data_IF_220533091559
#
_entry.id   IF_220533091559
#
_cell.length_a   1.000
_cell.length_b   1.000
_cell.length_c   1.000
_cell.angle_alpha   90.00
_cell.angle_beta   90.00
_cell.angle_gamma   90.00
#
_symmetry.space_group_name_H-M   'P 1'
#
loop_
_entity.id
_entity.type
_entity.pdbx_description
1 polymer ?
#
# COMPACT_ATOMS: atom_id res chain seq x y z
N UNK A 1 1.54 30.12 -31.87
CA UNK A 1 0.94 29.20 -31.47
C UNK A 1 1.68 27.40 -30.73
N UNK A 2 1.88 27.11 -29.70
CA UNK A 2 2.18 25.55 -28.87
C UNK A 2 1.31 24.94 -28.81
N UNK A 3 2.29 24.14 -30.00
CA UNK A 3 1.03 22.62 -30.24
C UNK A 3 0.99 22.31 -28.68
N UNK A 4 -0.18 22.08 -27.74
CA UNK A 4 -0.43 21.16 -26.88
C UNK A 4 0.40 20.12 -27.07
N UNK A 5 1.11 18.92 -26.91
CA UNK A 5 0.96 17.94 -26.91
C UNK A 5 0.16 17.19 -26.47
N UNK A 6 -0.65 16.42 -26.64
CA UNK A 6 -1.57 15.57 -26.13
C UNK A 6 -0.96 14.53 -25.91
N UNK A 7 -1.06 14.01 -25.05
CA UNK A 7 -0.66 12.58 -24.15
C UNK A 7 -1.25 11.47 -25.10
N UNK A 8 -1.08 10.77 -25.43
CA UNK A 8 -1.48 9.64 -26.19
C UNK A 8 -1.65 8.27 -25.33
N UNK A 9 -2.84 8.18 -25.14
CA UNK A 9 -3.09 6.90 -24.28
C UNK A 9 -2.80 5.67 -24.73
N UNK A 10 -3.04 4.90 -23.26
CA UNK A 10 -2.07 3.45 -23.83
C UNK A 10 -3.01 2.66 -24.98
N UNK A 11 -4.65 2.76 -25.39
CA UNK A 11 -5.23 2.40 -26.36
C UNK A 11 -5.02 2.92 -27.54
N UNK A 12 -4.69 3.96 -27.70
CA UNK A 12 -3.95 4.19 -29.00
C UNK A 12 -2.69 4.32 -29.56
N UNK A 13 -1.72 3.53 -28.68
CA UNK A 13 -0.78 2.94 -29.62
C UNK A 13 -1.31 1.30 -29.91
N UNK A 14 -0.31 1.96 -31.27
CA UNK A 14 -0.55 0.90 -32.77
C UNK A 14 -0.69 -0.75 -31.90
N UNK A 15 0.30 -0.88 -31.16
CA UNK A 15 0.40 -2.33 -30.37
C UNK A 15 -0.07 -3.04 -29.79
N UNK A 16 -1.17 -1.69 -29.01
CA UNK A 16 -1.79 -2.32 -27.90
C UNK A 16 -2.82 -3.36 -28.57
N UNK A 17 -3.41 -4.11 -27.36
CA UNK A 17 -3.02 -4.84 -26.54
C UNK A 17 -1.33 -5.40 -26.36
N UNK A 18 -0.71 -5.76 -27.08
CA UNK A 18 0.43 -6.50 -26.66
C UNK A 18 1.69 -6.14 -26.91
N UNK A 19 1.40 -6.27 -25.19
CA UNK A 19 2.70 -5.78 -24.72
C UNK A 19 4.03 -5.92 -24.70
N UNK A 20 4.82 -5.80 -25.13
CA UNK A 20 6.40 -6.12 -24.93
C UNK A 20 7.49 -5.78 -23.44
N UNK A 21 7.79 -7.24 -22.67
CA UNK A 21 8.63 -6.51 -21.66
C UNK A 21 10.06 -6.62 -22.17
N UNK A 22 10.72 -5.46 -21.70
CA UNK A 22 12.39 -5.12 -22.22
C UNK A 22 13.07 -5.18 -20.83
N UNK A 23 13.96 -6.38 -20.30
CA UNK A 23 14.63 -6.26 -19.41
C UNK A 23 15.73 -5.59 -19.21
N UNK A 24 16.13 -5.01 -19.98
CA UNK A 24 17.25 -3.55 -20.51
C UNK A 24 16.82 -2.42 -19.48
N UNK A 25 15.46 -1.64 -20.05
CA UNK A 25 14.90 -0.76 -19.68
C UNK A 25 14.43 -0.81 -17.80
N UNK A 26 14.23 -2.11 -17.41
CA UNK A 26 14.07 -2.23 -16.01
C UNK A 26 15.25 -3.28 -15.29
N UNK A 27 15.91 -3.74 -15.48
CA UNK A 27 17.59 -3.82 -14.88
C UNK A 27 18.01 -3.26 -13.63
N UNK A 28 18.04 -1.47 -14.35
CA UNK A 28 18.77 -0.57 -13.08
C UNK A 28 17.40 -0.54 -12.08
N UNK A 29 15.94 -0.38 -12.15
CA UNK A 29 15.17 -0.25 -10.99
C UNK A 29 14.64 -1.38 -10.18
N UNK A 30 14.70 -2.84 -11.18
CA UNK A 30 14.82 -3.87 -10.15
C UNK A 30 16.27 -4.01 -9.62
N UNK A 31 17.22 -3.69 -9.57
CA UNK A 31 18.64 -3.67 -8.69
C UNK A 31 18.45 -2.81 -7.46
N UNK A 32 17.50 -1.45 -8.04
CA UNK A 32 17.60 -0.36 -7.25
C UNK A 32 16.64 -1.09 -5.87
N UNK A 33 15.40 -1.43 -6.37
CA UNK A 33 14.45 -2.38 -5.55
C UNK A 33 14.74 -3.82 -4.66
N UNK A 34 15.40 -4.30 -5.50
CA UNK A 34 16.46 -5.74 -4.77
C UNK A 34 16.71 -4.91 -3.77
N UNK A 35 17.81 -4.08 -3.70
CA UNK A 35 18.78 -3.41 -2.74
C UNK A 35 18.20 -2.80 -1.37
N UNK A 36 17.06 -1.96 -2.04
CA UNK A 36 15.83 -1.53 -1.38
C UNK A 36 15.60 -2.19 -0.29
N UNK A 37 14.98 -3.32 -0.83
CA UNK A 37 14.39 -5.05 -0.12
C UNK A 37 15.36 -5.49 0.81
N UNK A 38 16.00 -5.72 0.45
CA UNK A 38 17.20 -6.16 0.89
C UNK A 38 17.90 -5.60 2.22
N UNK A 39 17.93 -3.98 1.85
CA UNK A 39 18.12 -3.27 3.85
C UNK A 39 16.65 -3.61 4.60
N UNK A 40 15.42 -3.20 3.86
CA UNK A 40 13.94 -3.40 4.46
C UNK A 40 14.21 -4.88 5.80
N UNK A 41 14.41 -6.13 4.88
CA UNK A 41 14.55 -7.35 5.09
C UNK A 41 15.83 -7.33 6.85
N UNK A 42 16.74 -6.62 6.44
CA UNK A 42 17.81 -6.82 7.37
C UNK A 42 17.49 -5.96 9.05
N UNK A 43 17.04 -4.80 8.08
CA UNK A 43 16.58 -3.79 9.52
C UNK A 43 15.70 -4.09 9.88
N UNK A 44 14.80 -4.69 9.78
CA UNK A 44 13.35 -5.61 10.01
C UNK A 44 14.07 -6.66 11.53
N UNK A 45 15.28 -7.38 11.01
CA UNK A 45 15.75 -8.50 12.01
C UNK A 45 16.27 -7.85 13.36
N UNK A 46 16.51 -6.72 13.48
CA UNK A 46 16.96 -5.41 14.93
C UNK A 46 15.33 -4.78 15.58
N UNK A 47 14.46 -5.20 14.76
CA UNK A 47 13.03 -5.42 15.64
C UNK A 47 12.86 -6.10 16.42
N UNK A 48 12.43 -5.77 18.07
CA UNK A 48 11.39 -6.62 18.93
C UNK A 48 10.06 -6.63 18.41
N UNK A 49 9.21 -8.04 19.23
CA UNK A 49 7.78 -8.37 18.97
C UNK A 49 6.75 -6.86 18.77
N UNK A 50 7.26 -6.08 19.85
CA UNK A 50 6.54 -4.56 20.06
C UNK A 50 7.00 -3.87 18.87
N UNK A 51 7.80 -3.54 18.66
CA UNK A 51 8.37 -2.54 17.51
C UNK A 51 8.05 -3.48 16.12
N UNK A 52 7.69 -4.30 16.05
CA UNK A 52 7.18 -4.92 14.95
C UNK A 52 5.82 -4.75 14.51
N UNK A 53 4.69 -4.98 15.69
CA UNK A 53 3.92 -4.59 15.92
C UNK A 53 3.32 -3.35 15.34
N UNK A 54 3.87 -2.59 16.23
CA UNK A 54 3.74 -1.50 16.30
C UNK A 54 4.20 -0.87 14.46
N UNK A 55 4.82 -1.01 13.92
CA UNK A 55 5.64 -1.13 12.30
C UNK A 55 4.29 -1.08 11.63
N UNK A 56 3.99 -2.99 11.80
CA UNK A 56 2.76 -3.24 11.02
C UNK A 56 1.28 -2.24 10.99
N UNK A 57 0.98 -2.40 12.54
CA UNK A 57 -0.10 -1.16 12.44
C UNK A 57 0.12 -0.05 11.68
N UNK A 58 1.37 0.53 11.76
CA UNK A 58 1.33 1.99 10.85
C UNK A 58 1.55 1.85 9.52
N UNK A 59 1.66 0.93 9.01
CA UNK A 59 1.99 0.90 7.59
C UNK A 59 0.52 0.50 6.46
N UNK A 60 -0.17 -0.40 7.48
CA UNK A 60 -1.42 -0.80 7.11
C UNK A 60 -2.33 0.12 7.05
N UNK A 61 -2.20 0.95 8.39
CA UNK A 61 -3.15 2.14 8.59
C UNK A 61 -2.84 3.26 7.23
N UNK A 62 -1.61 3.45 6.71
CA UNK A 62 -1.54 4.62 5.85
C UNK A 62 -1.91 3.73 4.38
N UNK A 63 -1.67 2.85 4.40
CA UNK A 63 -1.78 1.70 2.98
C UNK A 63 -3.81 2.32 2.95
N UNK A 64 -4.52 1.19 3.59
CA UNK A 64 -5.88 1.63 4.46
C UNK A 64 -6.18 3.13 4.01
N UNK A 65 -5.23 3.99 4.36
CA UNK A 65 -6.04 5.44 4.46
C UNK A 65 -5.70 5.89 2.52
N UNK A 66 -4.74 5.60 1.82
CA UNK A 66 -3.82 5.76 1.11
C UNK A 66 -4.59 5.36 -0.25
N UNK A 67 -5.05 3.81 0.25
CA UNK A 67 -5.80 3.57 -1.50
C UNK A 67 -7.20 4.00 -1.39
N UNK A 68 -8.21 4.38 0.00
CA UNK A 68 -9.32 4.57 0.15
C UNK A 68 -9.62 5.57 -0.57
N UNK A 69 -8.28 6.56 -0.54
CA UNK A 69 -8.00 8.26 -1.04
C UNK A 69 -7.89 8.23 -2.58
N UNK A 70 -7.71 7.01 -3.24
CA UNK A 70 -8.05 6.80 -5.09
C UNK A 70 -9.46 6.88 -5.12
N UNK A 71 -10.11 6.02 -4.35
CA UNK A 71 -11.56 6.08 -4.10
C UNK A 71 -12.24 7.06 -3.77
N UNK A 72 -11.88 8.10 -3.67
CA UNK A 72 -12.64 9.17 -3.13
C UNK A 72 -13.20 8.99 -1.49
N UNK A 73 -12.96 8.05 -1.09
CA UNK A 73 -13.13 7.55 0.71
C UNK A 73 -12.36 8.47 1.48
N UNK A 74 -12.74 9.21 2.21
CA UNK A 74 -11.86 10.00 3.29
C UNK A 74 -12.38 9.01 5.08
N UNK A 75 -11.53 8.52 5.04
CA UNK A 75 -11.40 8.09 6.59
C UNK A 75 -10.73 8.48 7.44
N UNK A 76 -11.53 7.95 9.05
CA UNK A 76 -10.78 8.30 9.95
C UNK A 76 -9.47 7.51 10.43
N UNK A 77 -8.43 8.33 10.35
CA UNK A 77 -7.36 7.87 10.83
C UNK A 77 -7.06 6.76 11.88
N UNK A 78 -7.89 7.28 12.93
CA UNK A 78 -7.81 7.17 14.23
C UNK A 78 -8.62 5.22 14.48
N UNK A 79 -9.79 5.79 13.95
CA UNK A 79 -10.72 4.88 13.82
C UNK A 79 -10.01 3.34 12.81
N UNK A 80 -9.15 3.54 11.69
CA UNK A 80 -8.59 2.78 11.17
C UNK A 80 -7.74 1.90 11.84
N UNK A 81 -6.80 2.97 12.46
CA UNK A 81 -5.68 2.57 13.01
C UNK A 81 -6.53 1.74 14.53
N UNK A 82 -7.27 1.99 15.16
CA UNK A 82 -8.51 0.84 16.23
C UNK A 82 -8.59 -0.16 15.86
N UNK A 83 -9.51 -0.47 14.26
CA UNK A 83 -9.64 -1.50 13.64
C UNK A 83 -8.69 -2.46 13.51
N UNK A 84 -7.52 -2.05 12.90
CA UNK A 84 -6.08 -2.74 12.31
C UNK A 84 -5.64 -3.16 13.60
N UNK A 85 -5.67 -2.65 14.71
CA UNK A 85 -4.54 -3.34 16.13
C UNK A 85 -5.92 -4.31 16.84
N UNK A 86 -7.54 -4.15 16.43
CA UNK A 86 -8.61 -4.99 17.03
C UNK A 86 -7.77 -6.39 16.06
N UNK A 87 -8.23 -6.22 14.55
CA UNK A 87 -8.03 -7.59 13.76
C UNK A 87 -6.58 -7.97 14.07
N UNK A 88 -5.43 -7.55 14.48
CA UNK A 88 -4.07 -7.68 14.76
C UNK A 88 -4.07 -9.02 16.14
N UNK A 89 -5.03 -8.95 17.13
CA UNK A 89 -5.60 -9.26 18.55
C UNK A 89 -4.62 -7.84 19.58
N UNK A 90 -4.43 -7.43 18.96
CA UNK A 90 -3.24 -5.97 19.61
C UNK A 90 -4.37 -5.04 20.53
N UNK A 91 -5.52 -5.30 20.37
CA UNK A 91 -6.75 -4.20 20.82
C UNK A 91 -8.08 -4.79 21.33
N UNK A 92 -8.66 -4.33 22.09
CA UNK A 92 -10.87 -4.57 22.53
C UNK A 92 -10.95 -3.58 21.01
N UNK A 93 -12.53 -4.42 20.67
CA UNK A 93 -12.85 -4.02 20.01
C UNK A 93 -12.93 -2.59 19.57
N UNK A 94 -12.87 -1.48 18.46
CA UNK A 94 -13.56 -0.30 18.28
C UNK A 94 -14.54 -0.40 18.33
N UNK A 95 -14.96 0.96 19.34
CA UNK A 95 -16.41 1.50 19.58
C UNK A 95 -17.23 2.27 19.05
N UNK A 96 -16.30 3.15 18.08
CA UNK A 96 -16.39 4.64 16.91
C UNK A 96 -16.17 4.34 15.84
N UNK A 97 -15.66 3.32 15.15
CA UNK A 97 -14.74 2.74 13.45
C UNK A 97 -16.74 2.47 13.11
N UNK A 98 -16.80 3.30 11.67
CA UNK A 98 -17.83 2.85 11.06
C UNK A 98 -17.50 1.70 9.97
N UNK A 99 -18.62 0.89 9.51
CA UNK A 99 -18.23 -0.27 8.61
C UNK A 99 -17.63 -0.10 7.78
N UNK A 100 -17.20 1.15 7.00
CA UNK A 100 -15.87 0.79 6.23
C UNK A 100 -14.57 1.30 6.51
N UNK A 101 -14.07 2.31 7.90
CA UNK A 101 -12.77 1.88 8.37
C UNK A 101 -12.92 0.10 9.08
N UNK A 102 -13.85 -0.19 9.10
CA UNK A 102 -13.84 -1.72 9.98
C UNK A 102 -13.30 -2.63 9.33
N UNK A 103 -14.10 -2.25 7.45
CA UNK A 103 -13.78 -3.64 6.62
C UNK A 103 -12.66 -3.02 6.06
N UNK A 104 -12.44 -1.69 5.65
CA UNK A 104 -11.11 -1.69 5.04
C UNK A 104 -9.75 -2.31 6.29
N UNK A 105 -9.78 -2.31 7.08
CA UNK A 105 -9.12 -2.43 8.29
C UNK A 105 -8.78 -4.20 7.88
N UNK A 106 -10.09 -4.64 7.95
CA UNK A 106 -10.48 -6.55 7.94
C UNK A 106 -9.42 -7.05 6.55
N UNK A 107 -9.84 -6.08 5.76
CA UNK A 107 -8.71 -6.20 3.80
C UNK A 107 -7.54 -6.26 4.53
N UNK A 108 -7.18 -4.98 5.28
CA UNK A 108 -5.79 -4.96 4.78
C UNK A 108 -5.27 -6.03 5.41
N UNK A 109 -5.61 -6.19 6.81
CA UNK A 109 -4.87 -7.75 7.79
C UNK A 109 -5.10 -8.75 6.62
N UNK A 110 -5.85 -8.84 6.34
CA UNK A 110 -6.08 -10.16 5.58
C UNK A 110 -5.07 -10.27 4.55
N UNK A 111 -4.69 -9.37 3.66
CA UNK A 111 -3.74 -9.16 2.65
C UNK A 111 -2.30 -9.22 3.61
N UNK A 112 -1.69 -9.26 4.31
CA UNK A 112 -1.15 -9.20 4.89
C UNK A 112 -0.40 -10.74 6.16
N UNK A 113 -1.51 -11.39 5.82
CA UNK A 113 -1.20 -12.81 6.28
C UNK A 113 -1.06 -14.05 5.21
#
# INVERSE_FOLDING_TARGET
MGALSIMTWNWQQKEWPNFRWDNEKLSAAEQAFTRGSGIITGSKQHLDEEELNLLHVELLSTEAIDTSEIEGEILNRESVQASIRYELGLSAHPKKATPQEFGIAEMMTDLYE
#
